data_IF_067231637387
#
_entry.id   IF_067231637387
#
_cell.length_a   1.000
_cell.length_b   1.000
_cell.length_c   1.000
_cell.angle_alpha   90.00
_cell.angle_beta   90.00
_cell.angle_gamma   90.00
#
_symmetry.space_group_name_H-M   'P 1'
#
loop_
_entity.id
_entity.type
_entity.pdbx_description
1 polymer ?
#
# COMPACT_ATOMS: atom_id res chain seq x y z
N UNK A 1 -26.02 -5.21 11.67
CA UNK A 1 -25.34 -6.33 10.70
C UNK A 1 -26.92 -6.71 10.24
N UNK A 2 -27.14 -6.97 8.68
CA UNK A 2 -27.97 -7.69 8.42
C UNK A 2 -27.23 -8.99 7.79
N UNK A 3 -27.31 -9.99 8.42
CA UNK A 3 -27.01 -11.28 8.24
C UNK A 3 -27.84 -12.13 6.90
N UNK A 4 -27.13 -12.12 6.31
CA UNK A 4 -27.96 -13.46 5.24
C UNK A 4 -29.44 -14.43 5.58
N UNK A 5 -30.44 -14.68 5.22
CA UNK A 5 -31.40 -15.61 5.61
C UNK A 5 -31.38 -17.10 4.67
N UNK A 6 -30.90 -16.80 3.86
CA UNK A 6 -30.63 -17.91 2.89
C UNK A 6 -29.25 -17.95 2.13
N UNK A 7 -29.37 -19.68 1.25
CA UNK A 7 -28.23 -19.50 0.34
C UNK A 7 -27.84 -18.59 -0.48
N UNK A 8 -29.16 -17.83 -1.11
CA UNK A 8 -29.34 -17.85 -2.22
C UNK A 8 -28.88 -15.85 -2.03
N UNK A 9 -29.51 -15.54 -1.07
CA UNK A 9 -29.52 -13.79 -0.38
C UNK A 9 -28.15 -13.62 -0.04
N UNK A 10 -27.09 -14.91 0.43
CA UNK A 10 -25.85 -14.47 0.82
C UNK A 10 -25.06 -14.49 -0.42
N UNK A 11 -25.37 -15.42 -1.74
CA UNK A 11 -24.52 -15.34 -3.11
C UNK A 11 -24.65 -14.39 -3.42
N UNK A 12 -26.19 -13.26 -3.94
CA UNK A 12 -26.41 -12.01 -4.22
C UNK A 12 -25.50 -11.30 -2.96
N UNK A 13 -25.22 -10.81 -1.98
CA UNK A 13 -24.69 -10.30 -0.95
C UNK A 13 -23.30 -10.17 -1.41
N UNK A 14 -22.78 -11.75 -1.46
CA UNK A 14 -21.18 -11.61 -1.79
C UNK A 14 -20.78 -11.38 -3.32
N UNK A 15 -21.77 -11.35 -4.00
CA UNK A 15 -21.27 -10.93 -5.80
C UNK A 15 -21.70 -9.09 -5.80
N UNK A 16 -22.79 -8.82 -4.81
CA UNK A 16 -22.64 -7.24 -4.72
C UNK A 16 -21.05 -6.31 -4.14
N UNK A 17 -20.81 -7.22 -3.20
CA UNK A 17 -19.90 -7.13 -2.18
C UNK A 17 -18.24 -7.14 -3.09
N UNK A 18 -18.07 -8.32 -3.47
CA UNK A 18 -16.81 -8.59 -5.09
C UNK A 18 -17.39 -7.27 -6.12
N UNK A 19 -18.24 -7.08 -6.11
CA UNK A 19 -18.36 -5.65 -7.21
C UNK A 19 -17.87 -4.64 -6.70
N UNK A 20 -18.26 -4.00 -5.92
CA UNK A 20 -17.90 -2.97 -4.86
C UNK A 20 -16.85 -2.88 -4.09
N UNK A 21 -15.91 -3.81 -4.01
CA UNK A 21 -14.21 -4.16 -3.71
C UNK A 21 -13.44 -3.98 -4.90
N UNK A 22 -14.32 -4.04 -5.81
CA UNK A 22 -13.39 -4.01 -7.34
C UNK A 22 -13.31 -2.93 -7.87
N UNK A 23 -14.27 -1.83 -7.15
CA UNK A 23 -13.84 -0.73 -7.49
C UNK A 23 -13.23 0.25 -7.04
N UNK A 24 -12.89 -0.65 -5.66
CA UNK A 24 -11.87 0.09 -4.63
C UNK A 24 -10.63 -0.64 -4.39
N UNK A 25 -10.63 -1.19 -5.48
CA UNK A 25 -9.23 -2.29 -5.41
C UNK A 25 -7.89 -1.06 -5.45
N UNK A 26 -7.02 -0.68 -4.35
CA UNK A 26 -5.99 -0.59 -4.13
C UNK A 26 -4.68 -1.13 -4.55
N UNK A 27 -4.66 -1.05 -5.46
CA UNK A 27 -3.17 -1.90 -5.74
C UNK A 27 -1.67 -1.35 -5.44
N UNK A 28 -1.08 -2.17 -5.19
CA UNK A 28 0.55 -1.71 -4.67
C UNK A 28 0.73 -2.58 -5.76
N UNK A 29 2.06 -1.72 -6.93
CA UNK A 29 2.61 -2.16 -7.62
C UNK A 29 3.75 -3.12 -6.88
N UNK A 30 4.15 -3.75 -6.70
CA UNK A 30 5.32 -4.96 -6.39
C UNK A 30 6.69 -4.30 -6.40
N UNK A 31 7.49 -4.26 -5.66
CA UNK A 31 9.04 -4.13 -5.19
C UNK A 31 9.16 -2.57 -4.74
N UNK A 32 7.79 -2.01 -4.34
CA UNK A 32 8.45 -0.87 -3.74
C UNK A 32 8.53 -1.20 -1.79
N UNK A 33 9.41 -0.69 -1.34
CA UNK A 33 10.41 -0.55 0.30
C UNK A 33 9.37 0.25 0.52
N UNK A 34 8.18 1.04 0.39
CA UNK A 34 7.01 1.41 1.34
C UNK A 34 5.48 2.33 0.48
N UNK A 35 4.76 1.94 0.95
CA UNK A 35 3.55 1.78 0.48
C UNK A 35 2.71 3.31 1.20
N UNK A 36 1.85 4.05 0.83
CA UNK A 36 1.06 4.96 2.15
C UNK A 36 -0.60 4.42 1.46
N UNK A 37 -0.10 3.10 0.42
CA UNK A 37 -1.78 2.70 0.52
C UNK A 37 -2.78 2.76 1.37
N UNK A 38 -3.63 2.78 0.86
CA UNK A 38 -5.07 2.92 2.63
C UNK A 38 -5.09 1.79 3.14
N UNK A 39 -4.91 0.30 2.56
CA UNK A 39 -5.16 -0.94 2.79
C UNK A 39 -4.46 -1.15 3.77
N UNK A 40 -2.79 -1.04 3.25
CA UNK A 40 -1.81 -1.54 3.89
C UNK A 40 -1.85 -0.70 4.93
N UNK A 41 -1.49 0.93 5.04
CA UNK A 41 -1.71 2.03 6.24
C UNK A 41 -2.82 1.02 7.25
N UNK A 42 -4.10 0.58 6.76
CA UNK A 42 -5.12 0.39 7.50
C UNK A 42 -4.56 -1.27 8.01
N UNK A 43 -3.91 -2.05 7.80
CA UNK A 43 -3.66 -3.39 8.38
C UNK A 43 -2.88 -2.66 9.20
N UNK A 44 -1.59 -2.22 8.77
CA UNK A 44 -0.55 -1.67 10.11
C UNK A 44 -0.90 -1.30 11.12
N UNK A 45 -1.84 -0.68 11.44
CA UNK A 45 -2.60 -0.03 12.32
C UNK A 45 -3.71 -0.79 12.99
N UNK A 46 -4.21 -1.66 12.37
CA UNK A 46 -4.84 -3.09 12.69
C UNK A 46 -4.19 -3.84 13.12
N UNK A 47 -3.58 -4.37 12.89
CA UNK A 47 -2.23 -4.97 13.16
C UNK A 47 -1.42 -4.48 14.41
N UNK A 48 -1.05 -3.40 14.59
CA UNK A 48 0.05 -2.98 15.64
C UNK A 48 -0.94 -2.62 16.54
N UNK A 49 -2.08 -1.56 16.60
CA UNK A 49 -2.98 -1.24 18.09
C UNK A 49 -3.87 -2.13 18.74
N UNK A 50 -4.66 -2.74 17.33
CA UNK A 50 -6.08 -4.21 18.07
C UNK A 50 -5.43 -5.30 17.95
N UNK A 51 -4.79 -5.77 16.87
CA UNK A 51 -4.36 -7.29 17.52
C UNK A 51 -2.80 -7.45 17.74
N UNK A 52 -2.45 -6.66 18.52
CA UNK A 52 -0.74 -6.49 18.72
C UNK A 52 0.14 -7.63 18.20
N UNK A 53 -0.21 -7.72 16.54
CA UNK A 53 0.59 -9.03 15.75
C UNK A 53 0.12 -10.21 16.53
N UNK A 54 -0.92 -10.29 17.34
CA UNK A 54 -1.26 -11.64 17.88
C UNK A 54 -2.82 -12.25 16.63
N UNK A 55 -3.17 -13.57 16.19
CA UNK A 55 -4.07 -13.93 15.99
C UNK A 55 -5.48 -14.36 16.75
N UNK A 56 -6.36 -13.43 16.27
CA UNK A 56 -7.55 -13.14 17.10
C UNK A 56 -8.74 -14.39 16.71
N UNK A 57 -9.95 -14.94 17.45
CA UNK A 57 -10.61 -15.58 17.04
C UNK A 57 -11.50 -14.35 16.48
N UNK A 58 -12.78 -15.15 15.25
CA UNK A 58 -13.47 -14.12 13.95
C UNK A 58 -14.55 -13.26 15.45
N UNK A 59 -14.64 -13.56 16.14
CA UNK A 59 -15.58 -12.53 16.50
C UNK A 59 -14.77 -11.16 17.70
N UNK A 60 -13.52 -11.74 17.99
CA UNK A 60 -12.59 -10.74 18.44
C UNK A 60 -12.00 -9.88 17.50
N UNK A 61 -11.80 -10.28 15.96
CA UNK A 61 -10.95 -9.82 15.24
C UNK A 61 -12.29 -8.85 14.43
N UNK A 62 -13.76 -9.18 13.96
CA UNK A 62 -14.67 -8.16 13.90
C UNK A 62 -14.74 -7.20 15.00
N UNK A 63 -14.49 -7.16 15.95
CA UNK A 63 -14.99 -6.25 16.58
C UNK A 63 -13.69 -4.73 16.40
N UNK A 64 -12.47 -5.47 16.85
CA UNK A 64 -11.74 -4.69 16.45
C UNK A 64 -11.43 -4.11 14.84
N UNK A 65 -12.12 -4.81 14.12
CA UNK A 65 -12.26 -3.95 12.68
C UNK A 65 -13.29 -3.27 12.43
N UNK A 66 -14.43 -3.21 13.81
CA UNK A 66 -15.52 -2.19 13.79
C UNK A 66 -14.67 -1.02 14.40
N UNK A 67 -13.90 -1.16 15.41
CA UNK A 67 -13.71 -0.09 16.37
C UNK A 67 -12.55 0.62 15.33
N UNK A 68 -11.48 -0.17 14.33
CA UNK A 68 -10.86 0.73 13.93
C UNK A 68 -11.54 1.40 12.37
N UNK A 69 -12.44 0.93 11.87
CA UNK A 69 -13.49 1.47 11.22
C UNK A 69 -13.80 2.47 11.53
N UNK A 70 -14.46 2.83 12.73
CA UNK A 70 -15.12 3.96 13.65
C UNK A 70 -13.78 5.40 13.86
N UNK A 71 -12.47 4.99 14.19
CA UNK A 71 -11.61 5.35 14.07
C UNK A 71 -10.90 5.77 13.47
N UNK A 72 -10.68 5.61 12.27
CA UNK A 72 -10.23 5.87 11.10
C UNK A 72 -11.37 6.47 9.79
N UNK A 73 -12.79 6.31 9.77
CA UNK A 73 -13.88 6.92 8.70
C UNK A 73 -13.77 8.31 8.53
N UNK A 74 -13.50 9.27 9.28
CA UNK A 74 -13.63 10.56 9.88
C UNK A 74 -12.13 11.01 9.11
N UNK A 75 -11.42 10.61 8.69
CA UNK A 75 -10.04 10.91 8.28
C UNK A 75 -9.85 10.97 6.92
N UNK A 76 -10.36 12.26 6.62
CA UNK A 76 -9.71 11.83 4.87
C UNK A 76 -7.77 11.88 4.61
N UNK A 77 -7.73 10.95 4.01
CA UNK A 77 -6.42 10.58 3.94
C UNK A 77 -5.93 11.13 2.32
N UNK A 78 -5.32 11.70 1.91
CA UNK A 78 -4.77 11.53 0.54
C UNK A 78 -3.53 10.83 0.84
N UNK A 79 -3.55 9.67 -0.69
CA UNK A 79 -2.45 8.81 -0.86
C UNK A 79 -1.97 8.66 -2.36
N UNK A 80 -1.26 8.76 -2.74
CA UNK A 80 -0.72 8.89 -4.19
C UNK A 80 -0.62 7.67 -4.82
N UNK A 81 -1.32 7.85 -6.07
CA UNK A 81 -1.39 6.91 -7.18
C UNK A 81 0.52 6.72 -8.17
N UNK A 82 1.00 7.42 -8.26
CA UNK A 82 2.02 8.09 -8.13
C UNK A 82 3.71 7.44 -6.78
N UNK A 83 4.55 7.27 -7.54
CA UNK A 83 5.86 6.86 -7.16
C UNK A 83 6.14 8.01 -6.43
N UNK A 84 6.59 8.39 -5.22
CA UNK A 84 6.83 10.06 -4.66
C UNK A 84 8.39 9.22 -4.27
N UNK A 85 9.49 8.96 -4.59
CA UNK A 85 10.57 8.90 -3.74
C UNK A 85 11.07 9.68 -2.73
N UNK A 86 11.33 9.27 -1.84
CA UNK A 86 11.69 9.92 -0.56
C UNK A 86 12.71 11.21 -0.60
N UNK A 87 12.52 12.03 0.10
CA UNK A 87 13.42 13.58 -0.02
C UNK A 87 14.73 12.87 0.67
N UNK A 88 14.82 12.06 1.73
CA UNK A 88 16.07 11.24 2.21
C UNK A 88 17.06 10.63 1.57
N UNK A 89 16.04 9.55 0.39
CA UNK A 89 16.41 8.49 -0.78
C UNK A 89 17.12 10.10 -2.00
N UNK A 90 16.76 11.02 -2.43
CA UNK A 90 17.13 11.69 -2.93
C UNK A 90 18.52 12.44 -2.78
N UNK A 91 18.40 12.96 -1.41
CA UNK A 91 19.55 13.42 -0.95
C UNK A 91 20.84 13.02 -1.37
N UNK A 92 20.33 11.11 -0.29
CA UNK A 92 21.38 10.31 -0.68
C UNK A 92 22.43 9.44 -1.76
N UNK A 93 21.38 9.55 -3.13
CA UNK A 93 21.52 9.80 -3.99
C UNK A 93 22.59 10.45 -4.48
N UNK A 94 22.29 12.18 -4.67
CA UNK A 94 22.86 13.39 -4.79
C UNK A 94 24.57 12.87 -4.09
N UNK A 95 24.63 12.68 -2.72
CA UNK A 95 25.71 12.96 -2.22
C UNK A 95 26.78 11.53 -2.21
N UNK A 96 26.30 10.44 -2.76
CA UNK A 96 27.08 9.53 -3.89
C UNK A 96 27.39 9.89 -4.88
N UNK A 97 26.46 10.52 -5.91
CA UNK A 97 27.09 10.79 -7.03
C UNK A 97 28.06 12.21 -7.04
N UNK A 98 27.88 12.78 -5.74
CA UNK A 98 28.68 13.82 -5.43
C UNK A 98 29.82 13.21 -5.30
N UNK A 99 30.39 11.90 -4.51
CA UNK A 99 31.28 11.46 -4.44
C UNK A 99 31.99 10.14 -4.99
N UNK A 100 31.10 10.08 -6.20
CA UNK A 100 31.72 9.38 -7.90
C UNK A 100 31.35 7.55 -7.18
N UNK A 101 30.63 7.44 -6.00
CA UNK A 101 30.47 5.91 -5.51
C UNK A 101 29.16 5.47 -6.45
N UNK A 102 28.42 6.42 -7.50
CA UNK A 102 27.04 6.66 -8.03
C UNK A 102 27.33 6.92 -9.17
N UNK A 103 27.03 6.80 -10.36
CA UNK A 103 27.16 6.99 -11.78
C UNK A 103 25.95 7.11 -12.56
N UNK A 104 24.96 8.01 -12.94
CA UNK A 104 23.97 8.10 -13.72
C UNK A 104 23.87 7.34 -15.26
N UNK A 105 22.93 6.76 -15.54
CA UNK A 105 23.22 5.92 -16.63
C UNK A 105 22.14 6.66 -17.51
N UNK A 106 23.03 7.72 -18.33
CA UNK A 106 21.95 8.34 -19.78
C UNK A 106 21.32 7.62 -20.72
N UNK A 107 21.31 6.36 -20.61
CA UNK A 107 20.96 5.37 -21.81
C UNK A 107 19.59 4.48 -21.46
N UNK A 108 19.42 4.32 -20.27
CA UNK A 108 18.42 3.57 -19.94
C UNK A 108 17.41 4.22 -18.81
N UNK A 109 16.73 4.81 -19.98
CA UNK A 109 14.96 5.71 -19.05
C UNK A 109 14.01 4.10 -19.58
N UNK A 110 14.01 3.42 -18.31
CA UNK A 110 12.84 2.32 -17.98
C UNK A 110 12.14 2.99 -17.84
N UNK A 111 10.79 2.55 -18.47
CA UNK A 111 9.19 2.90 -17.80
C UNK A 111 8.81 1.93 -17.76
N UNK A 112 8.73 1.76 -16.06
CA UNK A 112 8.07 0.66 -15.87
C UNK A 112 6.49 1.52 -15.07
N UNK A 113 5.79 0.19 -15.60
CA UNK A 113 4.10 0.58 -15.53
C UNK A 113 3.93 0.76 -14.06
N UNK A 114 2.98 1.74 -13.47
CA UNK A 114 3.05 2.23 -12.24
C UNK A 114 4.08 2.57 -11.87
N UNK A 115 5.38 3.06 -11.99
CA UNK A 115 6.62 3.25 -11.40
C UNK A 115 6.51 4.96 -11.99
N UNK A 116 6.29 5.15 -13.12
CA UNK A 116 6.97 6.42 -13.50
C UNK A 116 8.20 6.11 -14.43
N UNK A 117 9.01 6.93 -14.62
CA UNK A 117 10.52 7.45 -15.27
C UNK A 117 11.11 7.14 -14.01
N UNK A 118 11.72 5.78 -14.34
CA UNK A 118 13.03 5.81 -13.25
C UNK A 118 14.27 5.45 -13.87
N UNK A 119 15.28 6.54 -13.28
CA UNK A 119 16.92 6.65 -13.20
C UNK A 119 17.47 4.91 -13.10
N UNK A 120 18.14 4.77 -13.55
CA UNK A 120 19.16 3.74 -13.78
C UNK A 120 20.42 4.38 -13.46
N UNK A 121 20.73 4.09 -12.02
CA UNK A 121 22.25 4.16 -11.22
C UNK A 121 23.31 3.16 -11.35
N UNK A 122 23.91 2.95 -11.79
CA UNK A 122 25.30 2.11 -11.92
C UNK A 122 26.41 2.71 -10.88
N UNK A 123 26.54 0.98 -10.35
CA UNK A 123 27.87 1.06 -9.62
C UNK A 123 29.09 1.53 -10.67
N UNK A 124 30.65 2.42 -10.02
CA UNK A 124 31.61 2.34 -10.87
C UNK A 124 31.78 0.99 -11.40
N UNK A 125 32.50 0.69 -12.35
CA UNK A 125 33.24 -0.30 -12.82
C UNK A 125 34.12 -0.37 -12.24
N UNK A 126 34.98 -1.40 -11.57
CA UNK A 126 36.29 -1.89 -11.06
C UNK A 126 37.06 -2.41 -11.96
#
# INVERSE_FOLDING_TARGET
>A
MHFARSHSEFVAMRKDFWKRLRDQLYWTPTGFASTNNPVETFNAVLKRDYTLRRRLKMAALLQELSNGCKDKSASERFFSLEVVPAQTLIRRVSEMIREKLLYESGRDQVDIASAGHIRVIVLPNW
#
